data_IF_259515520008
#
_entry.id   IF_259515520008
#
_cell.length_a   1.000
_cell.length_b   1.000
_cell.length_c   1.000
_cell.angle_alpha   90.00
_cell.angle_beta   90.00
_cell.angle_gamma   90.00
#
_symmetry.space_group_name_H-M   'P 1'
#
loop_
_entity.id
_entity.type
_entity.pdbx_description
1 polymer ?
#
# COMPACT_ATOMS: atom_id res chain seq x y z
N UNK A 1 -17.69 20.91 3.48
CA UNK A 1 -16.76 20.91 2.25
C UNK A 1 -16.82 19.04 1.60
N UNK A 2 -16.94 18.88 0.15
CA UNK A 2 -16.57 17.64 -0.41
C UNK A 2 -15.23 17.26 -0.40
N UNK A 3 -14.89 16.15 0.33
CA UNK A 3 -13.31 15.63 0.20
C UNK A 3 -13.42 14.74 -0.91
N UNK A 4 -12.78 15.49 -2.28
CA UNK A 4 -12.19 14.54 -3.02
C UNK A 4 -11.45 13.47 -2.52
N UNK A 5 -11.99 12.22 -2.65
CA UNK A 5 -10.92 11.17 -2.36
C UNK A 5 -9.88 10.71 -3.66
N UNK A 6 -8.83 11.18 -3.53
CA UNK A 6 -7.72 11.08 -4.61
C UNK A 6 -6.49 9.97 -4.47
N UNK A 7 -5.76 9.26 -4.98
CA UNK A 7 -4.53 9.20 -4.74
C UNK A 7 -3.59 9.50 -6.02
N UNK A 8 -2.57 9.90 -5.55
CA UNK A 8 -1.37 10.30 -6.58
C UNK A 8 -0.04 10.02 -6.83
N UNK A 9 0.25 9.44 -7.06
CA UNK A 9 2.18 8.93 -7.46
C UNK A 9 2.29 9.98 -8.62
N UNK A 10 3.45 11.04 -7.66
CA UNK A 10 4.08 12.06 -8.38
C UNK A 10 5.65 11.63 -8.34
N UNK A 11 6.68 11.47 -9.12
CA UNK A 11 8.14 11.49 -8.65
C UNK A 11 8.23 10.32 -7.53
N UNK A 12 7.73 9.85 -7.39
CA UNK A 12 7.96 8.91 -6.38
C UNK A 12 7.68 8.50 -4.81
N UNK A 13 6.56 10.14 -5.15
CA UNK A 13 5.80 10.50 -3.72
C UNK A 13 4.77 10.40 -4.19
N UNK A 14 3.72 9.51 -2.81
CA UNK A 14 2.19 9.24 -2.76
C UNK A 14 1.95 10.57 -1.81
N UNK A 15 0.49 10.98 -2.48
CA UNK A 15 0.00 11.28 -1.67
C UNK A 15 -1.85 11.11 -1.58
N UNK A 16 -2.20 11.15 -0.50
CA UNK A 16 -3.51 10.33 0.32
C UNK A 16 -4.23 11.41 0.83
N UNK A 17 -5.13 11.62 0.46
CA UNK A 17 -6.48 12.85 1.29
C UNK A 17 -7.28 11.80 1.94
N UNK A 18 -7.42 10.62 2.72
CA UNK A 18 -8.37 10.56 3.06
C UNK A 18 -8.16 9.88 4.69
N UNK A 19 -8.78 9.45 5.45
CA UNK A 19 -8.55 9.25 6.53
C UNK A 19 -7.52 7.94 6.83
N UNK A 20 -6.87 8.19 7.09
CA UNK A 20 -5.55 6.43 6.92
C UNK A 20 -5.63 6.22 8.74
N UNK A 21 -6.15 4.66 9.23
CA UNK A 21 -6.51 4.04 10.11
C UNK A 21 -4.92 3.79 10.88
N UNK A 22 -4.19 3.22 9.85
CA UNK A 22 -2.97 2.47 9.97
C UNK A 22 -1.93 2.94 9.05
N UNK A 23 -0.15 2.82 8.83
CA UNK A 23 0.58 2.70 7.80
C UNK A 23 1.78 1.32 8.26
N UNK A 24 1.98 0.45 7.87
CA UNK A 24 2.99 -0.63 7.87
C UNK A 24 3.62 -1.32 6.75
N UNK A 25 4.75 -1.54 6.73
CA UNK A 25 5.61 -1.99 5.82
C UNK A 25 5.31 -4.05 6.15
N UNK A 26 5.41 -4.46 4.97
CA UNK A 26 5.31 -5.96 4.43
C UNK A 26 5.84 -6.55 3.35
N UNK A 27 6.64 -7.61 3.60
CA UNK A 27 7.48 -8.03 2.85
C UNK A 27 6.70 -8.49 2.36
N UNK A 28 6.85 -8.17 0.86
CA UNK A 28 5.72 -9.13 -0.55
C UNK A 28 6.85 -10.63 -0.60
N UNK A 29 6.03 -11.75 -0.33
CA UNK A 29 6.59 -12.80 -0.55
C UNK A 29 6.32 -13.69 -1.75
N UNK A 30 7.04 -14.89 -2.12
CA UNK A 30 6.23 -15.50 -3.37
C UNK A 30 5.61 -16.37 -2.74
N UNK A 31 4.17 -17.36 -3.54
CA UNK A 31 3.09 -17.94 -3.41
C UNK A 31 3.03 -18.76 -4.19
N UNK A 32 3.00 -19.82 -4.64
CA UNK A 32 3.19 -20.60 -5.70
C UNK A 32 3.60 -20.13 -6.99
N UNK A 33 2.83 -19.29 -7.96
CA UNK A 33 2.88 -18.47 -9.00
C UNK A 33 1.83 -17.32 -8.78
N UNK A 34 1.97 -16.85 -7.91
CA UNK A 34 1.71 -15.39 -7.09
C UNK A 34 2.67 -15.17 -6.13
N UNK A 35 2.27 -13.58 -5.45
CA UNK A 35 3.18 -12.89 -4.69
C UNK A 35 2.04 -12.79 -3.71
N UNK A 36 2.22 -12.34 -2.55
CA UNK A 36 1.52 -12.43 -1.32
C UNK A 36 2.40 -10.97 -0.50
N UNK A 37 1.48 -9.99 0.19
CA UNK A 37 1.91 -9.46 1.45
C UNK A 37 0.84 -9.77 2.78
N UNK A 38 1.09 -9.94 3.84
CA UNK A 38 0.89 -10.38 4.88
C UNK A 38 -0.33 -9.37 5.56
N UNK A 39 -1.39 -8.98 6.04
CA UNK A 39 -2.10 -8.19 6.55
C UNK A 39 -2.24 -8.23 8.17
N UNK A 40 -1.95 -7.85 8.67
CA UNK A 40 -2.83 -8.40 10.31
C UNK A 40 -4.16 -8.57 10.49
N UNK A 41 -3.87 -9.69 11.12
CA UNK A 41 -5.65 -10.30 11.13
C UNK A 41 -6.80 -9.34 12.01
N UNK A 42 -6.60 -8.00 12.69
CA UNK A 42 -7.13 -7.37 12.94
C UNK A 42 -8.17 -6.70 11.90
N UNK A 43 -7.36 -6.46 10.07
CA UNK A 43 -8.04 -5.79 9.64
C UNK A 43 -8.61 -6.88 8.47
N UNK A 44 -9.06 -8.05 8.88
CA UNK A 44 -10.17 -8.52 7.75
C UNK A 44 -11.17 -7.62 8.21
N UNK A 45 -11.53 -7.96 6.68
CA UNK A 45 -12.99 -7.24 5.76
C UNK A 45 -12.72 -6.11 5.79
N UNK A 46 -11.54 -5.16 5.98
CA UNK A 46 -11.67 -3.43 5.41
C UNK A 46 -10.72 -3.89 4.28
N UNK A 47 -11.52 -2.81 3.79
CA UNK A 47 -10.56 -2.12 2.44
C UNK A 47 -8.91 -1.72 2.76
N UNK A 48 -7.84 -2.37 1.98
CA UNK A 48 -6.45 -2.01 2.23
C UNK A 48 -5.73 -1.03 0.44
N UNK A 49 -5.13 -0.73 0.77
CA UNK A 49 -4.24 -0.15 -0.40
C UNK A 49 -2.68 -0.78 -0.17
N UNK A 50 -2.68 -1.48 -0.98
CA UNK A 50 -1.18 -2.07 -1.10
C UNK A 50 -0.20 -1.29 -2.33
N UNK A 51 0.84 -0.50 -1.76
CA UNK A 51 1.90 0.30 -2.29
C UNK A 51 3.16 -0.84 -2.63
N UNK A 52 3.73 -1.08 -3.59
CA UNK A 52 4.55 -1.60 -3.82
C UNK A 52 5.91 -0.27 -3.93
N UNK A 53 6.78 -0.27 -2.96
CA UNK A 53 8.11 0.70 -3.19
C UNK A 53 8.75 0.09 -4.66
N UNK A 54 9.32 1.15 -5.05
CA UNK A 54 10.42 0.74 -5.58
C UNK A 54 11.65 0.29 -4.75
N UNK A 55 12.24 -0.83 -4.87
CA UNK A 55 14.02 -1.03 -5.21
C UNK A 55 14.63 -0.55 -5.78
N UNK A 56 16.00 0.19 -5.31
CA UNK A 56 16.87 0.79 -5.95
C UNK A 56 17.26 -0.30 -6.50
N UNK A 57 17.25 0.30 -7.74
CA UNK A 57 18.33 -0.62 -8.83
C UNK A 57 19.92 -0.07 -8.53
N UNK A 58 20.04 -0.98 -8.26
CA UNK A 58 21.97 -1.16 -7.83
C UNK A 58 22.26 -1.20 -9.13
N UNK A 59 22.08 -0.81 -10.25
CA UNK A 59 23.13 -0.59 -10.93
C UNK A 59 24.83 -1.50 -10.88
#
# INVERSE_FOLDING_TARGET
MEMDYHITIKADKLELTHEVETFYESEIKSHGNSARANVPKKHIGQKALVIVLKENETE
#
